data_IF_812103025858
#
_entry.id   IF_812103025858
#
_cell.length_a   1.000
_cell.length_b   1.000
_cell.length_c   1.000
_cell.angle_alpha   90.00
_cell.angle_beta   90.00
_cell.angle_gamma   90.00
#
_symmetry.space_group_name_H-M   'P 1'
#
loop_
_entity.id
_entity.type
_entity.pdbx_description
1 polymer ?
#
# COMPACT_ATOMS: atom_id res chain seq x y z
N UNK A 1 -30.82 -22.63 -23.24
CA UNK A 1 -29.76 -22.72 -23.65
C UNK A 1 -29.55 -21.34 -24.81
N UNK A 2 -29.15 -20.27 -24.17
CA UNK A 2 -28.65 -19.53 -25.23
C UNK A 2 -26.96 -19.57 -24.92
N UNK A 3 -26.10 -19.15 -25.91
CA UNK A 3 -24.77 -19.30 -25.67
C UNK A 3 -24.57 -17.80 -24.94
N UNK A 4 -23.45 -17.75 -23.61
CA UNK A 4 -23.13 -16.92 -22.76
C UNK A 4 -22.22 -16.37 -24.15
N UNK A 5 -22.05 -15.16 -24.26
CA UNK A 5 -20.81 -13.96 -24.81
C UNK A 5 -20.21 -13.81 -23.65
N UNK A 6 -19.41 -14.32 -23.00
CA UNK A 6 -18.15 -13.76 -22.21
C UNK A 6 -18.07 -12.68 -22.97
N UNK A 7 -17.97 -11.57 -22.25
CA UNK A 7 -17.76 -10.01 -22.24
C UNK A 7 -16.02 -10.77 -21.71
N UNK A 8 -14.96 -10.26 -22.30
CA UNK A 8 -13.58 -10.67 -22.04
C UNK A 8 -13.27 -9.71 -20.96
N UNK A 9 -12.68 -9.74 -20.31
CA UNK A 9 -12.08 -9.08 -19.23
C UNK A 9 -11.37 -8.18 -19.41
N UNK A 10 -10.98 -8.22 -20.62
CA UNK A 10 -10.00 -7.20 -21.88
C UNK A 10 -10.62 -5.97 -21.96
N UNK A 11 -11.96 -5.89 -21.75
CA UNK A 11 -12.62 -4.56 -22.84
C UNK A 11 -12.31 -3.64 -20.82
N UNK A 12 -12.09 -3.68 -19.60
CA UNK A 12 -11.90 -2.70 -18.84
C UNK A 12 -10.26 -1.61 -19.48
N UNK A 13 -10.38 -1.45 -20.07
CA UNK A 13 -9.52 -0.56 -20.10
C UNK A 13 -8.46 0.19 -19.21
N UNK A 14 -8.70 -0.39 -17.66
CA UNK A 14 -7.26 0.49 -16.88
C UNK A 14 -6.22 0.83 -17.45
N UNK A 15 -5.87 1.37 -18.51
CA UNK A 15 -4.92 1.76 -18.69
C UNK A 15 -3.92 1.99 -16.85
N UNK A 16 -3.52 0.99 -16.67
CA UNK A 16 -2.41 0.45 -15.92
C UNK A 16 -1.10 1.33 -16.12
N UNK A 17 -1.33 2.58 -15.81
CA UNK A 17 0.31 3.46 -16.13
C UNK A 17 0.59 2.56 -15.11
N UNK A 18 1.73 1.45 -15.95
CA UNK A 18 2.84 0.83 -14.99
C UNK A 18 3.65 2.57 -14.67
N UNK A 19 3.73 2.26 -13.35
CA UNK A 19 4.81 3.68 -13.38
C UNK A 19 6.36 3.26 -14.10
N UNK A 20 6.37 3.57 -15.01
CA UNK A 20 7.39 3.27 -15.92
C UNK A 20 8.62 3.99 -15.15
N UNK A 21 9.41 2.46 -14.82
CA UNK A 21 10.67 2.86 -14.15
C UNK A 21 11.54 3.12 -15.14
N UNK A 22 10.78 2.46 -16.49
CA UNK A 22 11.99 2.49 -17.72
C UNK A 22 12.51 3.95 -18.02
N UNK A 23 11.96 5.13 -17.74
CA UNK A 23 11.83 6.11 -18.16
C UNK A 23 13.18 6.94 -17.38
N UNK A 24 13.97 6.49 -16.05
CA UNK A 24 15.06 6.50 -15.58
C UNK A 24 16.43 6.15 -16.74
N UNK A 25 15.51 5.26 -17.36
CA UNK A 25 17.01 4.36 -18.34
C UNK A 25 16.50 5.19 -19.39
N UNK A 26 15.49 5.76 -19.94
CA UNK A 26 15.44 6.24 -21.03
C UNK A 26 15.87 7.98 -21.38
N UNK A 27 15.32 8.25 -20.22
CA UNK A 27 16.47 10.13 -19.79
C UNK A 27 17.52 9.83 -20.12
N UNK A 28 18.34 9.22 -20.15
CA UNK A 28 19.75 8.84 -20.71
C UNK A 28 20.77 9.87 -18.98
N UNK A 29 20.09 9.12 -17.93
CA UNK A 29 20.59 9.87 -16.49
C UNK A 29 22.19 9.65 -16.66
N UNK A 30 23.21 10.28 -17.18
CA UNK A 30 24.26 9.91 -17.23
C UNK A 30 25.12 9.89 -15.79
N UNK A 31 24.62 9.93 -14.74
CA UNK A 31 24.45 9.68 -13.20
C UNK A 31 24.48 8.37 -13.33
N UNK A 32 23.24 7.65 -13.36
CA UNK A 32 22.89 6.12 -13.08
C UNK A 32 23.80 5.64 -13.73
N UNK A 33 24.39 5.85 -15.07
CA UNK A 33 24.73 5.04 -15.89
C UNK A 33 26.30 4.94 -15.96
N UNK A 34 26.81 6.17 -15.33
CA UNK A 34 28.47 6.04 -14.65
C UNK A 34 28.64 5.38 -13.85
N UNK A 35 27.65 5.46 -12.32
CA UNK A 35 27.68 5.03 -11.17
C UNK A 35 28.22 6.28 -10.39
N UNK A 36 28.48 6.37 -9.26
CA UNK A 36 28.55 7.17 -8.28
C UNK A 36 30.44 6.98 -7.86
N UNK A 37 31.32 6.86 -9.05
CA UNK A 37 32.57 7.34 -9.04
C UNK A 37 32.95 8.88 -8.68
N UNK A 38 33.42 9.29 -7.51
CA UNK A 38 33.86 10.17 -6.55
C UNK A 38 35.10 10.21 -7.54
N UNK A 39 35.11 11.60 -8.29
CA UNK A 39 36.58 12.33 -9.18
C UNK A 39 37.34 12.21 -7.86
N UNK A 40 38.82 12.29 -8.14
CA UNK A 40 39.75 11.96 -6.98
C UNK A 40 40.20 13.66 -7.52
N UNK A 41 40.17 14.13 -5.91
CA UNK A 41 41.12 15.11 -6.10
C UNK A 41 42.56 15.13 -6.08
N UNK A 42 43.31 15.74 -7.14
CA UNK A 42 45.14 15.70 -7.08
C UNK A 42 45.61 15.56 -5.83
N UNK A 43 46.84 14.83 -5.60
CA UNK A 43 47.77 15.16 -4.64
C UNK A 43 48.76 16.20 -4.73
N UNK A 44 49.14 16.52 -3.74
CA UNK A 44 49.74 18.11 -3.69
C UNK A 44 51.16 17.77 -5.81
N UNK A 45 51.43 19.21 -6.08
CA UNK A 45 52.12 19.03 -7.13
C UNK A 45 53.42 18.07 -7.14
N UNK A 46 53.61 17.65 -8.03
CA UNK A 46 55.65 16.64 -8.48
C UNK A 46 56.86 17.69 -8.04
N UNK A 47 56.49 18.92 -8.51
CA UNK A 47 57.20 19.99 -8.82
C UNK A 47 57.27 21.07 -7.68
N UNK A 48 58.59 20.92 -6.40
CA UNK A 48 58.38 21.92 -5.62
C UNK A 48 59.13 23.29 -7.04
N UNK A 49 58.32 24.24 -6.90
CA UNK A 49 59.04 25.87 -7.76
C UNK A 49 59.96 25.92 -7.11
N UNK A 50 61.04 26.59 -7.18
CA UNK A 50 62.35 27.53 -6.57
C UNK A 50 61.43 28.61 -5.95
N UNK A 51 61.84 29.70 -5.08
CA UNK A 51 61.80 30.29 -4.68
C UNK A 51 62.02 31.49 -5.44
N UNK A 52 61.17 32.91 -5.83
CA UNK A 52 61.26 33.83 -6.89
C UNK A 52 62.95 34.44 -6.38
N UNK A 53 63.73 34.17 -7.05
CA UNK A 53 65.23 35.01 -6.91
C UNK A 53 66.24 33.77 -6.78
N UNK A 54 65.86 32.92 -7.04
CA UNK A 54 66.70 31.41 -6.29
C UNK A 54 67.41 31.24 -7.96
N UNK A 55 68.94 31.02 -7.78
CA UNK A 55 69.61 30.82 -8.93
C UNK A 55 69.31 29.39 -9.49
N UNK A 56 69.08 29.35 -11.10
CA UNK A 56 68.56 28.26 -11.67
C UNK A 56 69.71 27.83 -12.05
N UNK A 57 70.16 26.13 -11.80
CA UNK A 57 71.28 25.51 -11.93
C UNK A 57 71.12 25.08 -13.42
N UNK A 58 69.94 25.07 -13.86
CA UNK A 58 70.37 24.31 -15.44
C UNK A 58 68.67 24.92 -16.11
N UNK A 59 69.00 25.55 -17.19
CA UNK A 59 67.68 26.25 -18.32
C UNK A 59 67.17 24.67 -18.66
N UNK A 60 67.49 24.14 -18.75
CA UNK A 60 67.17 21.96 -19.43
C UNK A 60 65.82 21.42 -18.01
N UNK A 61 66.61 21.57 -16.85
CA UNK A 61 65.77 21.37 -15.57
C UNK A 61 64.69 22.04 -15.55
N UNK A 62 64.94 23.50 -15.52
CA UNK A 62 63.70 23.92 -15.88
C UNK A 62 62.58 24.23 -17.01
N UNK A 63 63.46 23.32 -17.43
CA UNK A 63 62.03 23.62 -19.41
C UNK A 63 61.36 22.35 -19.01
N UNK A 64 62.27 20.85 -18.11
CA UNK A 64 61.25 19.86 -18.28
C UNK A 64 60.37 19.87 -16.77
N UNK A 65 60.28 21.04 -15.43
CA UNK A 65 59.56 21.38 -14.78
C UNK A 65 58.39 22.12 -15.53
N UNK A 66 58.54 22.93 -16.17
CA UNK A 66 57.60 23.95 -16.99
C UNK A 66 56.88 22.85 -17.70
N UNK A 67 57.09 21.98 -18.33
CA UNK A 67 56.78 20.63 -19.06
C UNK A 67 55.70 19.91 -18.69
N UNK A 68 56.42 19.38 -17.40
CA UNK A 68 55.70 18.53 -16.24
C UNK A 68 54.37 19.45 -15.16
N UNK A 69 54.49 20.72 -15.00
CA UNK A 69 53.70 21.77 -14.37
C UNK A 69 52.51 21.92 -15.50
N UNK A 70 52.76 22.47 -17.07
CA UNK A 70 51.76 21.95 -18.00
C UNK A 70 50.90 21.06 -17.85
N UNK A 71 51.76 19.52 -17.98
CA UNK A 71 50.62 18.33 -17.73
C UNK A 71 49.94 18.24 -17.04
N UNK A 72 50.59 18.75 -15.82
CA UNK A 72 49.81 19.12 -14.64
C UNK A 72 48.33 19.65 -14.78
N UNK A 73 48.45 20.72 -15.10
CA UNK A 73 47.74 21.91 -15.02
C UNK A 73 46.60 21.52 -16.26
N UNK A 74 47.18 20.74 -17.45
CA UNK A 74 45.97 19.94 -18.16
C UNK A 74 45.26 19.29 -17.61
N UNK A 75 45.75 18.24 -16.38
CA UNK A 75 44.62 16.94 -16.15
C UNK A 75 44.08 17.57 -15.13
N UNK A 76 44.05 18.88 -14.40
CA UNK A 76 43.46 19.04 -13.58
C UNK A 76 42.33 19.95 -14.01
N UNK A 77 42.44 20.62 -15.25
CA UNK A 77 41.36 21.18 -16.16
C UNK A 77 40.38 20.09 -16.79
N UNK A 78 41.15 19.02 -17.18
CA UNK A 78 40.18 18.06 -17.31
C UNK A 78 39.66 17.45 -16.48
N UNK A 79 39.56 17.18 -15.50
CA UNK A 79 39.41 16.75 -13.82
C UNK A 79 38.44 18.11 -13.48
N UNK A 80 38.50 19.15 -13.56
CA UNK A 80 37.58 19.90 -13.17
C UNK A 80 36.43 20.29 -13.95
N UNK A 81 36.57 19.81 -15.22
CA UNK A 81 35.60 20.05 -16.69
C UNK A 81 34.67 18.85 -16.08
N UNK A 82 35.35 17.62 -16.00
CA UNK A 82 34.57 16.46 -15.72
C UNK A 82 33.79 16.82 -14.28
N UNK A 83 33.92 17.16 -13.42
CA UNK A 83 33.63 17.51 -11.60
C UNK A 83 32.25 17.99 -11.68
N UNK A 84 32.28 19.05 -12.86
CA UNK A 84 31.36 20.16 -12.91
C UNK A 84 30.61 19.30 -13.97
N UNK A 85 31.03 18.97 -15.16
CA UNK A 85 29.72 18.23 -15.59
C UNK A 85 29.16 16.94 -15.01
N UNK A 86 29.41 17.00 -14.00
CA UNK A 86 29.02 15.55 -12.69
C UNK A 86 27.98 16.31 -12.09
N UNK A 87 28.95 17.32 -11.41
CA UNK A 87 27.54 18.56 -10.67
C UNK A 87 26.42 18.57 -11.38
N UNK A 88 26.42 19.56 -12.96
CA UNK A 88 25.38 19.81 -13.58
C UNK A 88 24.54 18.76 -14.12
N UNK A 89 24.80 17.13 -14.23
CA UNK A 89 24.12 16.54 -14.50
C UNK A 89 23.33 15.69 -12.81
N UNK A 90 23.98 16.02 -11.59
CA UNK A 90 23.25 15.62 -10.39
C UNK A 90 22.16 16.89 -10.37
N UNK A 91 22.22 18.15 -10.40
CA UNK A 91 21.48 19.22 -10.21
C UNK A 91 20.26 19.18 -11.06
N UNK A 92 20.34 18.74 -12.66
CA UNK A 92 19.44 18.34 -13.33
C UNK A 92 18.43 17.24 -13.07
N UNK A 93 19.12 16.22 -12.59
CA UNK A 93 18.75 14.60 -11.95
C UNK A 93 17.67 15.09 -10.93
N UNK A 94 18.04 15.82 -10.28
CA UNK A 94 17.91 16.52 -8.70
C UNK A 94 16.30 17.17 -9.29
N UNK A 95 16.55 18.47 -10.08
CA UNK A 95 15.60 18.60 -10.24
C UNK A 95 14.08 18.03 -11.07
N UNK A 96 14.47 16.95 -12.27
CA UNK A 96 13.49 15.88 -12.62
C UNK A 96 13.05 15.62 -11.33
N UNK A 97 13.70 14.71 -10.46
CA UNK A 97 12.80 13.97 -9.29
C UNK A 97 12.03 14.58 -8.75
N UNK A 98 12.32 16.42 -8.52
CA UNK A 98 12.07 17.34 -7.86
C UNK A 98 10.18 17.40 -8.37
N UNK A 99 10.20 17.79 -9.51
CA UNK A 99 9.25 18.02 -10.54
C UNK A 99 8.12 16.47 -10.53
N UNK A 100 8.56 15.24 -10.69
CA UNK A 100 8.11 14.24 -10.62
C UNK A 100 7.65 13.57 -8.69
N UNK A 101 8.51 14.30 -8.27
CA UNK A 101 7.89 14.18 -6.63
C UNK A 101 6.74 15.42 -6.36
N UNK A 102 6.46 16.49 -6.57
CA UNK A 102 5.41 17.25 -6.93
C UNK A 102 4.15 16.27 -7.61
N UNK A 103 4.28 16.34 -9.19
CA UNK A 103 3.30 15.68 -9.69
C UNK A 103 2.83 14.02 -9.14
N UNK A 104 3.02 13.61 -8.46
CA UNK A 104 3.19 12.70 -7.56
C UNK A 104 1.86 13.23 -6.25
N UNK A 105 2.55 14.40 -5.74
CA UNK A 105 1.92 14.82 -4.56
C UNK A 105 0.80 15.88 -4.62
N UNK A 106 0.25 16.29 -6.59
CA UNK A 106 -0.98 16.95 -6.60
C UNK A 106 -1.90 15.52 -7.13
N UNK A 107 -1.24 14.78 -7.93
CA UNK A 107 -2.23 13.64 -8.07
C UNK A 107 -2.92 12.89 -6.61
N UNK A 108 -2.25 12.50 -5.96
CA UNK A 108 -2.66 12.48 -4.83
C UNK A 108 -3.66 13.24 -3.73
N UNK A 109 -3.41 14.81 -3.91
CA UNK A 109 -4.45 15.54 -3.34
C UNK A 109 -6.00 15.87 -4.16
N UNK A 110 -5.41 15.55 -5.58
CA UNK A 110 -6.61 15.27 -6.24
C UNK A 110 -7.66 14.35 -6.15
N UNK A 111 -6.67 12.93 -6.29
CA UNK A 111 -7.35 11.54 -5.69
C UNK A 111 -8.22 11.78 -4.50
N UNK A 112 -7.71 12.48 -3.33
CA UNK A 112 -8.53 12.67 -1.69
C UNK A 112 -9.52 13.96 -2.45
N UNK A 113 -9.21 15.04 -2.93
CA UNK A 113 -10.31 15.29 -3.32
C UNK A 113 -11.89 15.37 -3.85
N UNK A 114 -11.43 14.32 -4.82
CA UNK A 114 -12.44 13.72 -5.71
C UNK A 114 -13.05 12.71 -4.36
N UNK A 115 -12.23 11.90 -3.91
CA UNK A 115 -13.06 11.08 -2.53
C UNK A 115 -13.98 11.82 -1.70
N UNK A 116 -13.45 12.48 -1.16
CA UNK A 116 -14.13 13.43 -0.02
C UNK A 116 -15.32 14.03 -0.76
N UNK A 117 -15.61 14.47 -2.37
CA UNK A 117 -16.37 15.13 -3.11
C UNK A 117 -17.36 13.73 -3.12
N UNK A 118 -16.59 12.66 -3.42
CA UNK A 118 -17.66 11.23 -3.52
C UNK A 118 -18.49 10.73 -2.00
N UNK A 119 -17.57 10.66 -0.93
CA UNK A 119 -18.56 10.77 0.47
C UNK A 119 -19.39 11.86 0.79
N UNK A 120 -19.06 12.94 0.35
CA UNK A 120 -20.06 14.04 0.72
C UNK A 120 -21.76 14.01 0.12
N UNK A 121 -21.52 13.29 -1.20
CA UNK A 121 -22.25 13.34 -2.01
C UNK A 121 -23.41 11.72 -1.23
N UNK A 122 -22.60 10.61 -1.20
CA UNK A 122 -22.91 9.26 -0.50
C UNK A 122 -23.47 9.86 0.80
N UNK A 123 -23.28 10.68 1.62
CA UNK A 123 -24.07 10.96 3.21
C UNK A 123 -25.12 11.98 2.84
N UNK A 124 -25.07 12.60 1.51
CA UNK A 124 -26.26 13.64 1.26
C UNK A 124 -27.65 12.70 0.74
N UNK A 125 -27.42 11.58 0.04
CA UNK A 125 -27.97 10.80 -0.56
C UNK A 125 -28.38 9.69 0.47
N UNK A 126 -27.38 9.55 1.39
CA UNK A 126 -28.23 8.43 2.53
C UNK A 126 -29.11 9.35 3.45
N UNK A 127 -29.03 10.49 3.71
CA UNK A 127 -29.88 11.35 4.64
C UNK A 127 -31.28 11.56 3.76
N UNK A 128 -31.22 11.31 2.85
CA UNK A 128 -32.01 11.56 1.58
C UNK A 128 -33.07 10.16 1.87
N UNK A 129 -32.65 9.13 1.22
CA UNK A 129 -33.36 7.56 1.67
C UNK A 129 -33.84 7.49 3.20
N UNK A 130 -32.69 8.21 4.42
CA UNK A 130 -33.56 8.23 5.53
C UNK A 130 -34.47 8.88 5.78
N UNK A 131 -34.92 10.09 5.00
CA UNK A 131 -36.16 10.61 4.94
C UNK A 131 -37.49 10.34 4.32
N UNK A 132 -37.10 9.87 3.12
CA UNK A 132 -37.90 8.57 2.58
C UNK A 132 -38.33 7.34 3.04
N UNK A 133 -37.83 7.04 3.75
CA UNK A 133 -38.24 5.85 4.54
C UNK A 133 -38.86 6.24 5.93
N UNK A 134 -38.34 7.28 6.26
CA UNK A 134 -39.46 7.87 7.27
C UNK A 134 -40.67 8.38 6.54
N UNK A 135 -40.38 8.84 6.22
CA UNK A 135 -41.98 9.31 5.24
C UNK A 135 -43.16 8.24 4.88
N UNK A 136 -42.07 7.26 4.45
CA UNK A 136 -43.09 5.88 4.08
C UNK A 136 -43.24 5.33 5.39
N UNK A 137 -43.10 5.26 6.43
CA UNK A 137 -43.09 4.37 7.50
C UNK A 137 -44.47 5.77 8.17
N UNK A 138 -44.46 6.66 8.30
CA UNK A 138 -45.59 7.41 8.45
C UNK A 138 -47.31 7.30 7.68
N UNK A 139 -46.98 7.18 6.31
CA UNK A 139 -47.68 6.31 5.61
C UNK A 139 -48.49 5.82 5.64
N UNK A 140 -47.44 4.51 6.43
CA UNK A 140 -47.95 2.82 6.64
C UNK A 140 -48.24 2.90 8.01
N UNK A 141 -48.34 3.86 8.59
CA UNK A 141 -48.69 4.19 9.83
C UNK A 141 -49.91 4.48 9.67
N UNK A 142 -50.34 5.42 8.61
CA UNK A 142 -51.38 6.27 8.36
C UNK A 142 -52.23 5.01 7.88
N UNK A 143 -51.98 4.16 7.19
CA UNK A 143 -52.96 3.15 6.44
C UNK A 143 -53.43 2.46 7.58
N UNK A 144 -52.96 1.84 8.44
CA UNK A 144 -52.87 0.52 9.53
C UNK A 144 -54.13 1.86 10.64
N UNK A 145 -53.71 2.59 10.74
CA UNK A 145 -54.82 3.63 11.41
C UNK A 145 -56.15 3.45 10.82
N UNK A 146 -56.02 3.70 9.24
CA UNK A 146 -57.15 3.86 8.30
C UNK A 146 -58.26 2.42 8.64
N UNK A 147 -57.07 1.06 8.30
CA UNK A 147 -57.46 -0.23 8.48
C UNK A 147 -58.37 -0.33 9.75
N UNK A 148 -57.75 -0.27 10.73
CA UNK A 148 -58.27 0.05 12.34
C UNK A 148 -59.32 0.48 12.10
N UNK A 149 -59.99 1.55 11.46
CA UNK A 149 -61.00 2.11 11.97
C UNK A 149 -62.18 1.89 10.83
N UNK A 150 -61.56 1.12 10.12
CA UNK A 150 -62.46 0.20 8.82
C UNK A 150 -63.25 -1.18 9.53
N UNK A 151 -62.06 -1.71 10.21
CA UNK A 151 -62.44 -2.99 10.76
C UNK A 151 -63.34 -2.40 12.22
N UNK A 152 -63.20 -1.83 12.85
CA UNK A 152 -63.91 -1.06 13.96
C UNK A 152 -65.68 -1.08 13.59
N UNK A 153 -65.38 0.05 12.08
CA UNK A 153 -66.78 0.10 11.79
C UNK A 153 -67.30 -1.02 11.11
N UNK A 154 -66.67 -2.14 10.95
CA UNK A 154 -67.55 -3.55 9.87
C UNK A 154 -67.83 -4.28 11.31
N UNK A 155 -67.18 -4.16 12.52
CA UNK A 155 -67.61 -5.01 13.82
C UNK A 155 -68.71 -3.91 14.17
N UNK A 156 -68.69 -2.38 14.36
CA UNK A 156 -70.55 -2.17 14.74
C UNK A 156 -71.49 -2.59 13.41
N UNK A 157 -71.56 -2.35 12.69
CA UNK A 157 -72.29 -2.87 11.46
C UNK A 157 -72.54 -3.79 11.51
N UNK A 158 -72.17 -5.36 11.69
CA UNK A 158 -72.32 -6.72 12.20
C UNK A 158 -73.36 -6.22 13.35
N UNK A 159 -72.84 -6.10 14.64
CA UNK A 159 -73.71 -5.86 15.57
C UNK A 159 -75.29 -5.35 15.29
N UNK A 160 -75.16 -4.43 15.12
CA UNK A 160 -76.41 -3.47 14.36
C UNK A 160 -77.20 -4.63 13.81
N UNK A 161 -76.69 -5.11 12.58
CA UNK A 161 -77.39 -6.39 11.58
C UNK A 161 -78.17 -7.38 12.81
N UNK A 162 -76.80 -8.33 13.52
CA UNK A 162 -77.45 -8.89 14.67
C UNK A 162 -78.49 -8.54 15.60
N UNK A 163 -78.47 -7.22 16.14
CA UNK A 163 -79.66 -6.67 16.35
C UNK A 163 -80.78 -6.57 15.59
N UNK A 164 -80.87 -6.18 14.23
CA UNK A 164 -81.97 -5.85 13.78
C UNK A 164 -82.29 -7.19 13.17
N UNK A 165 -81.98 -8.11 13.18
CA UNK A 165 -82.10 -9.25 12.96
C UNK A 165 -82.62 -10.54 13.90
N UNK A 166 -82.81 -10.12 15.04
CA UNK A 166 -83.00 -10.57 16.64
C UNK A 166 -84.67 -9.58 16.47
N UNK A 167 -84.73 -8.31 16.01
CA UNK A 167 -85.91 -7.27 16.35
C UNK A 167 -86.71 -7.62 15.08
N UNK A 168 -86.17 -8.54 13.78
CA UNK A 168 -87.18 -8.66 12.91
C UNK A 168 -88.12 -10.57 13.40
N UNK A 169 -86.91 -11.09 14.16
CA UNK A 169 -87.72 -12.82 14.52
C UNK A 169 -88.13 -12.30 15.54
N UNK A 170 -88.58 -11.18 16.05
CA UNK A 170 -89.56 -10.96 17.37
C UNK A 170 -90.76 -10.61 17.11
N UNK A 171 -90.50 -9.66 16.04
CA UNK A 171 -91.84 -8.79 15.19
C UNK A 171 -92.79 -10.09 14.75
N UNK A 172 -91.59 -11.21 13.88
CA UNK A 172 -92.40 -12.23 13.25
C UNK A 172 -93.11 -13.36 14.23
N UNK A 173 -92.43 -13.40 15.46
CA UNK A 173 -93.00 -14.26 16.61
C UNK A 173 -94.34 -13.41 16.46
N UNK A 174 -94.39 -12.10 16.96
CA UNK A 174 -95.84 -11.14 17.47
C UNK A 174 -96.76 -11.94 15.93
N UNK A 175 -96.54 -11.32 15.18
CA UNK A 175 -97.63 -11.64 13.92
C UNK A 175 -98.00 -12.99 13.93
N UNK A 176 -97.36 -13.96 13.78
CA UNK A 176 -97.71 -15.47 14.06
C UNK A 176 -98.60 -15.63 15.21
N UNK A 177 -98.48 -14.81 16.49
CA UNK A 177 -99.20 -15.17 17.41
C UNK A 177 -100.40 -14.41 17.30
N UNK A 178 -100.28 -13.34 16.82
CA UNK A 178 -101.61 -12.82 16.21
C UNK A 178 -102.93 -13.30 15.34
N UNK A 179 -102.12 -14.23 14.23
CA UNK A 179 -102.85 -14.94 12.85
C UNK A 179 -103.27 -15.88 14.18
N UNK A 180 -102.93 -16.61 15.23
CA UNK A 180 -103.19 -17.71 15.80
C UNK A 180 -104.41 -17.25 16.52
N UNK A 181 -104.00 -16.25 17.26
CA UNK A 181 -105.88 -15.89 17.74
C UNK A 181 -106.81 -15.04 16.52
N UNK A 182 -106.36 -14.36 16.08
CA UNK A 182 -107.11 -14.58 14.89
C UNK A 182 -107.97 -15.67 14.31
N UNK A 183 -107.13 -16.80 14.40
CA UNK A 183 -107.76 -18.34 13.60
C UNK A 183 -109.01 -18.65 15.23
N UNK A 184 -108.45 -18.28 16.93
CA UNK A 184 -109.12 -19.01 17.53
C UNK A 184 -110.45 -18.16 17.40
N UNK A 185 -110.55 -17.21 17.17
CA UNK A 185 -111.62 -16.31 17.18
C UNK A 185 -112.73 -16.32 16.49
N UNK A 186 -111.76 -17.01 14.95
CA UNK A 186 -112.82 -17.15 14.05
C UNK A 186 -113.69 -19.00 14.18
N UNK A 187 -112.73 -19.34 14.88
CA UNK A 187 -112.92 -20.93 15.38
C UNK A 187 -114.30 -20.82 15.99
N UNK A 188 -114.10 -19.64 16.91
CA UNK A 188 -115.08 -19.51 18.55
C UNK A 188 -116.47 -19.63 17.39
N UNK A 189 -116.28 -18.67 16.41
CA UNK A 189 -117.30 -17.62 15.83
C UNK A 189 -118.35 -18.89 15.25
N UNK A 190 -117.45 -19.91 14.50
CA UNK A 190 -117.76 -21.00 13.64
C UNK A 190 -118.53 -22.05 14.42
N UNK A 191 -117.95 -21.96 16.02
CA UNK A 191 -118.93 -22.99 16.92
C UNK A 191 -120.45 -22.72 17.79
N UNK A 192 -119.97 -20.96 17.40
CA UNK A 192 -121.45 -20.47 17.75
C UNK A 192 -122.48 -20.44 16.87
N UNK A 193 -121.91 -20.91 15.37
CA UNK A 193 -122.92 -21.27 14.95
C UNK A 193 -123.48 -22.37 14.27
N UNK A 194 -122.98 -23.41 15.49
CA UNK A 194 -123.76 -24.70 15.55
C UNK A 194 -124.51 -25.10 16.18
N UNK A 195 -125.59 -24.52 16.98
CA UNK A 195 -126.78 -24.41 17.94
C UNK A 195 -127.89 -24.58 17.24
N UNK A 196 -128.62 -25.85 16.57
CA UNK A 196 -129.81 -26.21 16.04
C UNK A 196 -131.02 -25.26 16.50
N UNK A 197 -132.09 -24.80 15.66
CA UNK A 197 -133.71 -25.17 15.56
C UNK A 197 -134.49 -25.82 14.67
N UNK A 198 -135.32 -26.81 15.21
CA UNK A 198 -136.37 -27.70 14.66
C UNK A 198 -136.92 -27.19 13.28
N UNK A 199 -136.84 -28.42 12.83
CA UNK A 199 -137.87 -28.80 11.40
C UNK A 199 -139.14 -27.92 11.32
N UNK A 200 -139.82 -26.75 10.38
CA UNK A 200 -140.83 -27.72 9.59
C UNK A 200 -140.32 -25.94 8.85
N UNK A 201 -140.38 -26.30 7.06
CA UNK A 201 -140.23 -25.28 6.91
C UNK A 201 -140.68 -25.66 4.89
N UNK A 202 -141.66 -25.40 4.40
CA UNK A 202 -141.76 -25.26 3.08
C UNK A 202 -141.29 -24.00 2.63
N UNK A 203 -140.80 -23.76 0.66
CA UNK A 203 -139.71 -22.50 0.56
C UNK A 203 -138.51 -22.18 1.62
N UNK A 204 -138.43 -22.72 2.45
CA UNK A 204 -137.17 -23.03 3.13
C UNK A 204 -135.97 -23.21 2.12
N UNK A 205 -136.27 -24.69 1.70
CA UNK A 205 -135.14 -25.62 0.73
C UNK A 205 -134.76 -24.42 -0.10
N UNK A 206 -135.54 -23.54 -0.52
CA UNK A 206 -135.23 -22.85 -1.75
C UNK A 206 -134.52 -21.34 -1.56
N UNK A 207 -134.78 -20.99 -0.43
CA UNK A 207 -134.36 -20.08 0.55
C UNK A 207 -132.47 -20.77 1.06
N UNK A 208 -132.57 -21.79 1.17
CA UNK A 208 -131.18 -22.50 1.32
C UNK A 208 -130.53 -22.91 0.58
N UNK A 209 -130.90 -23.48 -0.50
CA UNK A 209 -130.48 -23.33 -2.10
C UNK A 209 -130.02 -22.11 -2.92
N UNK A 210 -130.56 -20.90 -2.41
CA UNK A 210 -130.71 -19.73 -2.62
C UNK A 210 -129.23 -19.30 -1.31
N UNK A 211 -129.55 -19.31 -0.43
CA UNK A 211 -128.21 -19.18 0.99
C UNK A 211 -127.42 -19.64 0.45
N UNK A 212 -127.50 -20.76 -0.15
CA UNK A 212 -126.11 -21.66 -0.41
C UNK A 212 -125.39 -21.20 -1.70
N UNK A 213 -126.12 -20.92 -2.82
CA UNK A 213 -125.78 -19.83 -3.87
C UNK A 213 -124.71 -18.52 -3.69
N UNK A 214 -125.83 -17.77 -2.56
CA UNK A 214 -125.14 -16.42 -1.68
C UNK A 214 -124.21 -16.97 -1.28
N UNK A 215 -123.89 -17.89 -0.38
CA UNK A 215 -122.75 -18.25 0.31
C UNK A 215 -121.93 -18.82 -0.45
N UNK A 216 -122.02 -19.34 -1.56
CA UNK A 216 -120.82 -19.74 -2.47
C UNK A 216 -120.86 -18.37 -3.25
N UNK A 217 -121.16 -17.35 -3.56
CA UNK A 217 -121.02 -15.72 -3.88
C UNK A 217 -119.92 -15.16 -3.05
N UNK A 218 -119.86 -15.51 -1.42
CA UNK A 218 -119.54 -15.06 -0.78
C UNK A 218 -117.88 -15.57 -0.32
N UNK A 219 -117.92 -16.75 -0.53
CA UNK A 219 -116.72 -17.29 -0.56
C UNK A 219 -116.02 -17.50 -1.78
N UNK A 220 -116.87 -17.03 -2.83
CA UNK A 220 -116.16 -16.62 -3.90
C UNK A 220 -115.55 -15.02 -3.84
N UNK A 221 -116.14 -14.43 -3.11
CA UNK A 221 -115.94 -12.56 -3.20
C UNK A 221 -114.85 -12.74 -2.07
N UNK A 222 -114.95 -13.85 -0.97
CA UNK A 222 -114.07 -13.72 0.18
C UNK A 222 -112.47 -14.25 -0.70
N UNK A 223 -112.80 -15.15 -1.41
CA UNK A 223 -111.39 -16.00 -2.47
C UNK A 223 -111.08 -14.88 -2.98
N UNK A 224 -111.76 -14.00 -3.87
CA UNK A 224 -111.08 -13.05 -4.21
C UNK A 224 -110.38 -11.98 -3.73
N UNK A 225 -111.26 -12.04 -2.69
CA UNK A 225 -110.28 -10.38 -1.30
C UNK A 225 -109.09 -11.44 -1.02
N UNK A 226 -108.93 -12.60 -0.80
CA UNK A 226 -107.87 -13.13 -0.65
C UNK A 226 -106.62 -13.10 -1.64
N UNK A 227 -107.61 -13.62 -2.79
CA UNK A 227 -106.34 -13.75 -4.32
C UNK A 227 -105.81 -12.03 -4.23
N UNK A 228 -106.43 -11.14 -3.65
CA UNK A 228 -106.52 -9.83 -4.06
C UNK A 228 -105.39 -9.48 -2.89
N UNK A 229 -105.75 -9.95 -1.91
CA UNK A 229 -104.42 -9.68 -0.50
C UNK A 229 -102.88 -10.25 -0.94
N UNK A 230 -103.05 -11.64 -1.35
CA UNK A 230 -102.01 -12.34 -1.74
C UNK A 230 -101.19 -11.79 -2.61
N UNK A 231 -101.92 -11.07 -3.83
CA UNK A 231 -101.27 -10.86 -4.91
C UNK A 231 -100.49 -9.37 -4.52
N UNK A 232 -101.36 -8.70 -3.48
CA UNK A 232 -100.70 -7.36 -2.96
C UNK A 232 -99.38 -7.73 -1.69
N UNK A 233 -99.39 -8.57 -1.33
CA UNK A 233 -98.53 -9.20 -0.72
C UNK A 233 -97.23 -9.55 -1.28
N UNK A 234 -97.51 -10.05 -2.57
CA UNK A 234 -96.35 -10.52 -3.40
C UNK A 234 -95.64 -8.90 -3.96
N UNK A 235 -95.91 -8.02 -3.83
CA UNK A 235 -95.28 -6.98 -4.62
C UNK A 235 -94.57 -6.79 -3.79
N UNK A 236 -94.04 -6.83 -2.31
CA UNK A 236 -93.03 -6.51 -1.67
C UNK A 236 -92.27 -7.35 -1.79
N UNK A 237 -92.30 -8.72 -1.68
CA UNK A 237 -91.72 -9.97 -1.76
C UNK A 237 -90.42 -9.53 -2.72
N UNK A 238 -91.32 -9.54 -4.46
CA UNK A 238 -90.71 -9.11 -5.65
C UNK A 238 -89.67 -7.97 -5.10
N UNK A 239 -90.31 -6.75 -4.42
CA UNK A 239 -89.00 -5.64 -4.53
C UNK A 239 -87.86 -6.25 -3.56
N UNK A 240 -88.10 -6.57 -2.58
CA UNK A 240 -87.15 -7.36 -1.75
C UNK A 240 -86.17 -8.58 -2.28
N UNK A 241 -86.88 -9.23 -3.51
CA UNK A 241 -85.90 -10.29 -4.29
C UNK A 241 -85.18 -8.96 -5.52
N UNK A 242 -85.68 -8.07 -6.24
CA UNK A 242 -85.14 -7.15 -7.08
C UNK A 242 -84.39 -6.25 -6.31
N UNK A 243 -83.98 -5.99 -4.75
CA UNK A 243 -83.25 -5.09 -4.37
C UNK A 243 -81.98 -6.15 -3.88
N UNK A 244 -82.30 -7.28 -3.43
CA UNK A 244 -81.04 -8.14 -3.15
C UNK A 244 -80.51 -8.97 -4.69
N UNK A 245 -80.94 -9.03 -5.39
CA UNK A 245 -80.23 -8.95 -7.36
C UNK A 245 -79.30 -7.75 -7.11
N UNK A 246 -79.84 -6.77 -7.15
CA UNK A 246 -79.30 -5.78 -7.59
C UNK A 246 -78.21 -5.29 -6.35
N UNK A 247 -77.98 -5.66 -5.29
CA UNK A 247 -77.10 -5.74 -4.02
C UNK A 247 -75.91 -6.69 -4.60
N UNK A 248 -76.48 -7.87 -4.92
CA UNK A 248 -75.61 -9.04 -5.72
C UNK A 248 -74.62 -8.87 -6.51
N UNK A 249 -75.69 -7.70 -7.78
CA UNK A 249 -74.59 -7.83 -8.89
C UNK A 249 -73.64 -6.64 -8.47
N UNK A 250 -74.04 -5.62 -7.22
CA UNK A 250 -73.59 -4.56 -7.24
C UNK A 250 -71.61 -4.93 -6.37
N UNK A 251 -71.87 -6.34 -5.51
CA UNK A 251 -71.26 -7.03 -4.67
C UNK A 251 -70.06 -7.94 -5.46
N UNK A 252 -70.72 -8.00 -7.09
CA UNK A 252 -70.30 -8.95 -8.35
C UNK A 252 -69.04 -7.90 -8.47
N UNK A 253 -69.54 -6.58 -9.20
CA UNK A 253 -68.91 -5.39 -9.73
C UNK A 253 -67.69 -4.89 -8.93
N UNK A 254 -67.92 -5.28 -7.60
CA UNK A 254 -67.04 -5.01 -6.63
C UNK A 254 -65.72 -5.78 -6.52
N UNK A 255 -66.00 -7.40 -6.39
CA UNK A 255 -65.12 -8.17 -6.31
C UNK A 255 -64.38 -8.01 -8.22
N UNK A 256 -65.43 -7.93 -9.03
CA UNK A 256 -64.48 -8.07 -10.67
C UNK A 256 -63.62 -6.74 -10.48
N UNK A 257 -63.39 -5.63 -9.58
CA UNK A 257 -62.69 -4.62 -9.81
C UNK A 257 -61.74 -4.45 -8.79
N UNK A 258 -62.19 -5.62 -7.54
CA UNK A 258 -60.68 -5.56 -6.54
C UNK A 258 -59.67 -7.06 -6.80
N UNK A 259 -59.88 -7.56 -7.81
CA UNK A 259 -59.50 -9.23 -8.33
C UNK A 259 -58.26 -8.32 -9.26
N UNK A 260 -58.28 -7.97 -10.09
CA UNK A 260 -57.61 -7.12 -11.08
C UNK A 260 -56.37 -6.26 -10.09
N UNK A 261 -57.28 -5.42 -9.49
CA UNK A 261 -55.89 -4.64 -8.12
C UNK A 261 -55.13 -5.44 -7.09
N UNK A 262 -55.66 -6.82 -6.85
CA UNK A 262 -54.61 -7.47 -6.24
C UNK A 262 -53.80 -8.21 -6.81
N UNK A 263 -53.84 -8.60 -8.19
CA UNK A 263 -53.23 -9.23 -8.80
C UNK A 263 -52.32 -8.28 -9.40
N UNK A 264 -52.52 -6.93 -9.76
CA UNK A 264 -51.93 -5.83 -9.66
C UNK A 264 -50.63 -5.96 -9.08
N UNK A 265 -51.22 -5.56 -7.39
CA UNK A 265 -50.21 -5.78 -6.15
C UNK A 265 -49.64 -6.77 -5.87
N UNK A 266 -49.66 -7.62 -6.58
CA UNK A 266 -49.03 -9.12 -6.23
C UNK A 266 -47.62 -9.02 -7.40
N UNK A 267 -48.18 -8.98 -8.59
CA UNK A 267 -47.40 -8.54 -9.41
C UNK A 267 -46.29 -7.51 -9.57
N UNK A 268 -46.68 -6.30 -8.64
CA UNK A 268 -45.61 -5.72 -8.29
C UNK A 268 -44.65 -5.87 -7.05
N UNK A 269 -45.16 -6.45 -6.11
CA UNK A 269 -44.72 -7.20 -5.03
C UNK A 269 -43.57 -8.24 -5.75
N UNK A 270 -43.77 -8.69 -6.69
CA UNK A 270 -42.69 -9.72 -7.23
C UNK A 270 -41.95 -9.13 -8.20
N UNK A 271 -42.09 -7.85 -8.66
CA UNK A 271 -41.40 -7.26 -9.53
C UNK A 271 -40.16 -6.62 -8.12
N UNK A 272 -40.66 -6.25 -6.95
CA UNK A 272 -39.80 -5.94 -5.95
C UNK A 272 -39.00 -6.44 -4.95
N UNK A 273 -39.42 -7.97 -5.24
CA UNK A 273 -39.03 -8.89 -4.54
C UNK A 273 -37.63 -9.45 -5.53
N UNK A 274 -37.63 -9.43 -6.80
CA UNK A 274 -36.92 -10.00 -7.94
C UNK A 274 -36.03 -8.49 -7.88
N UNK A 275 -35.95 -7.26 -7.72
CA UNK A 275 -35.18 -6.60 -7.71
C UNK A 275 -34.33 -6.32 -6.08
N UNK A 276 -35.04 -6.68 -5.25
CA UNK A 276 -34.11 -7.19 -3.68
C UNK A 276 -32.87 -7.98 -3.89
N UNK A 277 -33.02 -8.92 -4.66
CA UNK A 277 -32.50 -9.87 -5.17
C UNK A 277 -31.24 -9.88 -5.85
N UNK A 278 -31.41 -8.92 -6.75
CA UNK A 278 -30.48 -8.63 -7.82
C UNK A 278 -29.96 -7.15 -6.36
N UNK A 279 -30.14 -6.31 -5.57
CA UNK A 279 -29.44 -6.05 -4.70
C UNK A 279 -29.01 -6.16 -4.10
N UNK A 280 -29.17 -7.27 -3.19
CA UNK A 280 -28.57 -7.79 -2.20
C UNK A 280 -27.19 -8.63 -2.87
N UNK A 281 -27.19 -9.29 -4.42
CA UNK A 281 -26.11 -9.71 -4.90
C UNK A 281 -25.10 -8.59 -5.33
N UNK A 282 -25.60 -7.44 -5.91
CA UNK A 282 -24.59 -6.60 -5.72
C UNK A 282 -24.44 -5.88 -4.42
N UNK A 283 -24.36 -5.83 -3.52
CA UNK A 283 -24.06 -5.85 -1.99
C UNK A 283 -23.34 -6.76 -1.47
N UNK A 284 -23.45 -7.98 -1.75
CA UNK A 284 -22.31 -9.12 -1.54
C UNK A 284 -20.87 -9.08 -2.71
N UNK A 285 -21.02 -8.37 -3.59
CA UNK A 285 -20.01 -8.59 -4.53
C UNK A 285 -19.50 -7.49 -4.08
N UNK A 286 -20.12 -6.29 -3.68
CA UNK A 286 -19.54 -4.93 -2.90
C UNK A 286 -18.24 -5.47 -2.50
N UNK A 287 -18.95 -6.12 -1.01
CA UNK A 287 -18.60 -6.42 0.25
C UNK A 287 -17.12 -7.71 -0.07
N UNK A 288 -17.38 -8.62 -1.05
CA UNK A 288 -15.99 -9.59 -1.35
C UNK A 288 -15.01 -8.72 -2.08
N UNK A 289 -15.71 -7.23 -2.72
CA UNK A 289 -14.57 -6.54 -3.87
C UNK A 289 -13.86 -5.89 -2.05
N UNK A 290 -14.51 -5.38 -1.08
CA UNK A 290 -13.80 -4.47 -0.02
C UNK A 290 -13.28 -5.86 0.65
N UNK A 291 -13.54 -7.37 0.84
CA UNK A 291 -12.55 -7.88 1.64
C UNK A 291 -11.20 -8.15 0.87
N UNK A 292 -11.30 -8.17 -0.67
CA UNK A 292 -10.51 -8.12 -1.45
C UNK A 292 -8.95 -7.69 -1.33
N UNK A 293 -9.79 -5.95 -1.29
CA UNK A 293 -9.07 -4.92 -1.12
C UNK A 293 -8.34 -4.86 0.44
N UNK A 294 -8.75 -5.37 1.33
CA UNK A 294 -8.24 -5.38 2.88
C UNK A 294 -7.21 -6.32 2.79
N UNK A 295 -7.31 -7.47 1.97
CA UNK A 295 -6.14 -8.83 1.96
C UNK A 295 -4.79 -8.13 1.20
N UNK A 296 -5.33 -7.58 0.47
CA UNK A 296 -4.15 -6.59 -0.35
C UNK A 296 -3.57 -5.49 0.24
N UNK A 297 -3.80 -4.88 0.49
CA UNK A 297 -3.82 -3.65 2.11
C UNK A 297 -2.73 -4.37 2.66
N UNK A 298 -3.42 -5.83 3.25
CA UNK A 298 -2.55 -6.06 4.30
C UNK A 298 -1.18 -6.93 4.02
N UNK A 299 -1.16 -7.54 2.77
CA UNK A 299 -0.26 -7.81 2.37
C UNK A 299 0.75 -7.21 1.85
N UNK A 300 0.72 -5.92 1.25
CA UNK A 300 1.54 -4.69 1.20
C UNK A 300 1.44 -4.05 2.20
N UNK A 301 1.30 -3.96 3.44
CA UNK A 301 1.79 -3.38 4.49
C UNK A 301 2.90 -4.37 5.51
N UNK A 302 2.77 -5.97 5.43
CA UNK A 302 3.84 -7.02 5.91
C UNK A 302 5.12 -6.52 4.82
N UNK A 303 4.99 -6.58 3.85
CA UNK A 303 5.68 -6.46 2.65
C UNK A 303 6.77 -4.90 2.83
N UNK A 304 6.25 -3.85 2.88
CA UNK A 304 6.66 -2.69 3.29
C UNK A 304 7.69 -2.71 5.06
N UNK A 305 6.93 -3.58 6.09
CA UNK A 305 7.59 -3.78 7.42
C UNK A 305 8.58 -4.62 7.12
N UNK A 306 8.70 -5.79 6.45
CA UNK A 306 9.69 -6.44 5.76
C UNK A 306 10.89 -5.47 5.22
N UNK A 307 10.25 -4.65 3.93
CA UNK A 307 11.51 -3.85 3.44
C UNK A 307 12.24 -2.93 4.73
N UNK A 308 11.29 -2.53 5.48
CA UNK A 308 12.01 -1.49 6.45
C UNK A 308 12.89 -2.45 7.60
N UNK A 309 12.65 -3.21 7.49
CA UNK A 309 13.73 -4.22 8.71
C UNK A 309 14.95 -4.34 8.16
N UNK A 310 14.60 -5.21 6.99
CA UNK A 310 15.82 -4.66 5.56
C UNK A 310 16.74 -3.74 5.94
N UNK A 311 16.43 -2.57 5.38
CA UNK A 311 17.11 -1.65 5.59
C UNK A 311 17.48 -1.17 6.85
N UNK A 312 17.02 -1.36 7.84
CA UNK A 312 17.29 -0.89 9.06
C UNK A 312 18.68 -1.39 9.55
N UNK A 313 18.46 -3.09 9.32
CA UNK A 313 19.49 -4.03 9.07
C UNK A 313 21.05 -3.47 8.42
N UNK A 314 21.03 -3.50 7.35
CA UNK A 314 21.72 -2.71 6.37
C UNK A 314 22.06 -1.39 6.83
N UNK A 315 21.25 -0.59 7.31
CA UNK A 315 21.73 0.79 7.56
C UNK A 315 23.17 0.11 9.26
N UNK A 316 22.11 -0.67 10.11
CA UNK A 316 23.52 -1.35 10.83
C UNK A 316 24.93 -1.86 10.54
N UNK A 317 24.56 -2.69 9.64
CA UNK A 317 25.71 -3.18 9.15
C UNK A 317 27.08 -1.95 8.68
N UNK A 318 26.21 -0.57 7.81
CA UNK A 318 27.16 0.27 7.33
C UNK A 318 27.72 0.92 8.46
N UNK A 319 26.40 1.09 9.36
CA UNK A 319 27.76 1.60 10.80
C UNK A 319 28.65 1.06 11.37
N UNK A 320 28.41 -0.28 11.46
CA UNK A 320 30.09 -1.81 11.85
C UNK A 320 31.04 -1.61 11.23
N UNK A 321 30.60 -1.32 9.66
CA UNK A 321 31.96 -1.22 9.15
C UNK A 321 32.29 0.71 8.72
N UNK A 322 31.62 1.43 9.44
CA UNK A 322 32.29 2.72 9.75
C UNK A 322 32.94 3.00 10.93
N UNK A 323 32.88 1.79 11.67
CA UNK A 323 33.69 1.82 12.94
C UNK A 323 34.78 1.00 12.46
N UNK A 324 35.03 -0.10 12.19
CA UNK A 324 35.54 -0.87 11.59
C UNK A 324 36.96 0.05 10.95
N UNK A 325 36.27 0.97 9.77
CA UNK A 325 37.19 1.87 9.31
C UNK A 325 38.00 2.47 9.84
N UNK A 326 37.51 3.67 11.03
CA UNK A 326 37.76 4.08 11.17
C UNK A 326 39.03 4.22 12.64
N UNK A 327 38.88 2.45 13.25
CA UNK A 327 39.55 2.11 14.01
C UNK A 327 41.17 1.42 12.96
N UNK A 328 40.93 1.25 11.81
CA UNK A 328 41.63 0.82 10.84
C UNK A 328 42.19 2.21 10.74
N UNK A 329 41.56 3.16 10.41
CA UNK A 329 42.31 4.57 9.94
C UNK A 329 43.06 5.20 11.30
N UNK A 330 42.56 5.11 12.72
CA UNK A 330 43.38 4.83 13.87
C UNK A 330 44.57 4.41 14.70
N UNK A 331 44.42 3.12 14.02
CA UNK A 331 45.86 2.17 13.79
C UNK A 331 46.50 2.79 12.36
N UNK A 332 46.39 2.91 11.31
CA UNK A 332 47.30 3.51 10.58
C UNK A 332 48.25 4.78 10.89
N UNK A 333 47.53 5.85 11.34
CA UNK A 333 47.65 7.24 12.31
C UNK A 333 48.87 6.56 13.03
N UNK A 334 48.87 5.87 13.94
CA UNK A 334 49.48 5.47 15.22
C UNK A 334 50.71 4.69 14.28
N UNK A 335 50.72 3.97 13.83
CA UNK A 335 52.10 3.38 13.01
C UNK A 335 52.69 4.30 12.35
N UNK A 336 52.04 5.63 11.56
CA UNK A 336 52.54 6.39 10.93
C UNK A 336 53.11 7.16 12.11
N UNK A 337 52.77 7.72 13.07
CA UNK A 337 53.64 8.57 14.47
C UNK A 337 54.29 7.62 14.80
N UNK A 338 54.77 6.33 14.78
CA UNK A 338 55.73 5.61 15.44
C UNK A 338 57.05 5.49 14.27
N UNK A 339 57.12 5.93 13.08
CA UNK A 339 57.81 5.82 12.06
C UNK A 339 58.70 6.92 12.00
N UNK A 340 58.08 8.11 12.29
CA UNK A 340 59.46 9.55 13.01
C UNK A 340 60.02 9.48 13.55
N UNK A 341 60.08 8.79 14.92
CA UNK A 341 61.15 8.38 15.96
C UNK A 341 61.71 7.27 15.32
N UNK A 342 61.62 6.37 14.70
CA UNK A 342 62.60 5.58 14.14
C UNK A 342 63.54 6.18 12.94
N UNK A 343 62.87 6.49 12.05
CA UNK A 343 63.87 8.02 10.95
C UNK A 343 64.56 8.37 11.59
N UNK A 344 64.38 9.11 13.18
CA UNK A 344 65.31 9.91 13.85
C UNK A 344 66.42 9.24 14.14
N UNK A 345 66.24 8.38 14.77
CA UNK A 345 66.87 7.20 15.56
C UNK A 345 68.12 6.48 14.49
N UNK A 346 67.68 5.91 12.84
CA UNK A 346 68.15 5.85 11.67
C UNK A 346 69.40 6.61 11.60
N UNK A 347 68.85 8.31 11.37
CA UNK A 347 69.34 9.04 11.12
C UNK A 347 70.51 9.39 12.03
N UNK A 348 70.46 9.59 13.68
CA UNK A 348 71.03 9.63 13.95
C UNK A 348 72.11 8.16 14.03
N UNK A 349 72.24 7.10 14.25
CA UNK A 349 73.10 6.22 14.05
C UNK A 349 74.20 6.16 13.00
N UNK A 350 73.61 6.82 11.41
CA UNK A 350 74.30 6.83 10.48
C UNK A 350 75.47 7.66 10.74
N UNK A 351 74.69 9.03 11.58
CA UNK A 351 75.94 10.44 11.59
C UNK A 351 77.16 9.78 12.74
N UNK A 352 76.61 8.91 13.70
CA UNK A 352 77.47 8.18 14.62
C UNK A 352 78.59 7.92 13.66
N UNK A 353 77.68 6.88 12.58
CA UNK A 353 78.69 5.50 11.98
C UNK A 353 79.81 6.61 11.44
N UNK A 354 79.27 8.00 10.77
CA UNK A 354 80.27 8.38 9.72
C UNK A 354 80.66 9.16 10.83
N UNK A 355 80.66 9.61 11.44
CA UNK A 355 81.77 10.57 12.40
C UNK A 355 82.51 9.18 13.05
N UNK A 356 82.42 8.52 13.17
CA UNK A 356 83.50 7.40 13.50
C UNK A 356 84.24 6.73 12.25
N UNK A 357 84.12 6.66 11.04
CA UNK A 357 84.27 6.33 9.94
C UNK A 357 85.34 7.72 9.60
N UNK A 358 84.99 8.75 10.01
CA UNK A 358 85.64 9.83 9.54
C UNK A 358 87.05 9.95 10.72
N UNK A 359 87.09 9.51 12.08
CA UNK A 359 87.40 9.48 13.08
C UNK A 359 88.67 8.15 12.69
N UNK A 360 88.68 7.41 12.07
CA UNK A 360 89.67 6.15 11.56
C UNK A 360 90.54 6.91 10.86
N UNK A 361 90.43 7.58 9.69
CA UNK A 361 91.11 8.08 8.64
C UNK A 361 92.57 8.59 9.10
N UNK A 362 92.05 9.32 10.09
CA UNK A 362 93.71 10.14 10.49
C UNK A 362 94.61 8.85 11.38
N UNK A 363 93.76 7.66 11.72
CA UNK A 363 94.34 6.79 12.53
C UNK A 363 95.25 6.12 11.49
N UNK A 364 94.67 5.76 10.23
CA UNK A 364 95.24 5.14 9.23
C UNK A 364 96.62 6.01 8.42
N UNK A 365 95.84 6.87 8.44
CA UNK A 365 97.41 8.02 7.68
C UNK A 365 98.58 7.81 8.75
N UNK A 366 97.77 7.94 10.20
CA UNK A 366 99.02 7.82 11.42
C UNK A 366 99.80 6.57 11.01
N UNK A 367 99.25 5.67 10.88
CA UNK A 367 99.58 3.91 10.86
C UNK A 367 100.87 3.91 9.27
N UNK A 368 99.99 4.58 8.69
CA UNK A 368 100.51 4.64 7.15
C UNK A 368 101.99 5.15 7.30
N UNK A 369 101.83 6.23 7.76
CA UNK A 369 103.20 7.03 7.88
C UNK A 369 104.36 6.00 9.37
N UNK A 370 103.96 5.87 10.38
CA UNK A 370 104.57 4.65 10.83
C UNK A 370 105.11 3.76 10.17
N UNK A 371 104.61 3.36 9.08
CA UNK A 371 105.00 2.47 8.61
C UNK A 371 105.93 2.13 6.88
N UNK A 372 105.70 3.80 7.09
CA UNK A 372 106.99 4.10 6.39
C UNK A 372 108.14 4.51 6.87
N UNK A 373 107.87 5.06 7.86
CA UNK A 373 109.01 5.28 8.67
C UNK A 373 110.09 4.06 8.84
N UNK A 374 109.65 3.29 9.12
CA UNK A 374 110.26 1.69 9.39
C UNK A 374 110.45 1.06 8.47
N UNK A 375 110.05 1.02 7.49
CA UNK A 375 110.46 0.58 5.96
C UNK A 375 112.05 1.70 5.31
N UNK A 376 111.81 2.86 5.68
CA UNK A 376 112.97 3.67 5.38
C UNK A 376 114.12 3.20 6.66
N UNK A 377 113.86 3.17 7.61
CA UNK A 377 114.77 2.68 8.56
C UNK A 377 115.47 1.15 8.72
N UNK A 378 114.55 0.41 7.52
CA UNK A 378 115.08 -0.84 7.53
C UNK A 378 116.03 -0.78 6.32
N UNK A 379 115.24 0.07 5.54
CA UNK A 379 116.42 0.10 4.25
C UNK A 379 117.98 0.84 5.01
N UNK A 380 117.74 1.75 5.57
CA UNK A 380 118.85 2.35 6.37
C UNK A 380 120.03 1.45 6.90
N UNK A 381 118.93 0.20 8.05
CA UNK A 381 120.02 -0.35 8.33
C UNK A 381 120.61 -1.20 7.33
N UNK A 382 119.77 -1.93 6.02
CA UNK A 382 120.59 -2.76 5.33
C UNK A 382 121.59 -1.90 4.18
N UNK A 383 121.32 -0.70 4.42
CA UNK A 383 122.49 0.13 3.70
C UNK A 383 123.84 0.32 4.57
N UNK A 384 123.35 0.28 6.31
CA UNK A 384 124.79 0.26 7.38
C UNK A 384 125.34 -1.02 7.09
N UNK A 385 124.60 -2.10 7.41
CA UNK A 385 125.25 -3.49 6.92
C UNK A 385 126.15 -3.64 5.98
N UNK A 386 125.37 -3.43 4.67
CA UNK A 386 126.05 -3.42 3.27
C UNK A 386 127.70 -2.33 3.77
N UNK A 387 127.51 -1.41 3.96
CA UNK A 387 128.94 -0.44 4.30
C UNK A 387 129.77 -1.08 5.61
N UNK A 388 129.57 -1.88 6.34
CA UNK A 388 130.30 -2.30 7.63
C UNK A 388 130.79 -3.61 6.55
N UNK A 389 130.16 -4.55 5.61
CA UNK A 389 130.18 -5.34 5.06
C UNK A 389 131.62 -5.05 4.22
N UNK A 390 131.32 -4.10 3.44
CA UNK A 390 132.49 -3.31 2.40
C UNK A 390 133.39 -2.99 3.55
N UNK A 391 133.66 -2.21 4.38
CA UNK A 391 134.58 -1.43 5.11
C UNK A 391 135.60 -3.20 5.64
N UNK A 392 134.18 -3.96 6.13
CA UNK A 392 135.35 -5.33 6.45
C UNK A 392 135.93 -6.09 5.60
N UNK A 393 135.38 -6.05 4.50
CA UNK A 393 136.43 -7.04 3.13
C UNK A 393 137.62 -5.96 3.05
N UNK A 394 137.65 -4.63 2.90
CA UNK A 394 138.66 -3.60 2.61
C UNK A 394 139.67 -3.79 3.96
N UNK A 395 139.05 -4.01 5.18
CA UNK A 395 139.87 -4.50 6.19
C UNK A 395 140.88 -5.67 6.04
N UNK A 396 140.46 -6.62 5.28
CA UNK A 396 140.49 -7.64 4.96
C UNK A 396 141.60 -8.13 4.21
N UNK A 397 141.55 -7.23 2.51
CA UNK A 397 142.42 -6.62 1.68
C UNK A 397 143.16 -6.21 2.07
N UNK A 398 143.01 -4.87 2.80
CA UNK A 398 144.71 -4.23 3.58
C UNK A 398 145.32 -5.17 4.65
N UNK A 399 144.40 -5.95 5.28
CA UNK A 399 145.22 -6.65 6.33
C UNK A 399 146.16 -7.94 5.50
N UNK A 400 145.81 -8.66 4.25
CA UNK A 400 146.35 -9.39 3.25
C UNK A 400 147.59 -8.68 3.08
N UNK A 401 147.32 -7.70 2.45
CA UNK A 401 148.08 -6.80 1.58
C UNK A 401 149.62 -6.55 2.53
N UNK A 402 149.53 -5.96 3.55
CA UNK A 402 149.71 -5.82 4.98
C UNK A 402 150.70 -7.24 5.38
N UNK A 403 150.43 -8.47 5.12
CA UNK A 403 150.76 -9.56 5.34
C UNK A 403 151.87 -9.68 3.85
N UNK A 404 151.27 -9.40 3.34
CA UNK A 404 152.21 -9.89 1.60
C UNK A 404 153.03 -8.83 1.74
N UNK A 405 153.25 -7.81 1.89
CA UNK A 405 154.11 -6.87 2.16
C UNK A 405 155.14 -6.79 3.41
N UNK A 406 154.50 -7.76 4.27
CA UNK A 406 155.51 -8.46 5.49
C UNK A 406 156.47 -9.43 4.75
N UNK A 407 155.86 -10.64 4.36
CA UNK A 407 156.42 -11.62 3.53
C UNK A 407 157.29 -10.81 2.39
N UNK A 408 157.17 -9.87 1.84
CA UNK A 408 157.84 -9.55 0.89
C UNK A 408 159.09 -8.75 1.32
N UNK A 409 159.09 -7.99 2.67
CA UNK A 409 159.93 -7.87 3.49
C UNK A 409 160.75 -8.33 3.98
N UNK A 410 159.96 -9.50 4.49
CA UNK A 410 160.92 -10.70 5.29
C UNK A 410 161.68 -11.31 4.03
N UNK A 411 161.17 -11.53 2.48
CA UNK A 411 162.35 -11.57 1.50
C UNK A 411 163.06 -10.64 0.99
N UNK A 412 162.94 -9.79 1.53
CA UNK A 412 163.86 -8.40 1.41
C UNK A 412 164.94 -8.91 2.44
N UNK A 413 164.71 -8.85 3.60
CA UNK A 413 165.40 -9.28 4.45
C UNK A 413 166.20 -10.49 4.61
N UNK A 414 166.04 -11.53 4.12
CA UNK A 414 166.35 -13.21 3.95
C UNK A 414 167.95 -12.55 2.43
N UNK A 415 167.96 -11.59 1.50
CA UNK A 415 168.67 -11.65 0.85
C UNK A 415 170.07 -10.52 0.63
N UNK A 416 170.15 -10.15 2.40
CA UNK A 416 170.75 -9.40 2.86
C UNK A 416 171.32 -9.49 4.04
N UNK A 417 172.29 -11.37 4.09
CA UNK A 417 172.76 -11.31 4.96
C UNK A 417 174.49 -12.04 4.33
N UNK A 418 175.35 -11.34 4.41
CA UNK A 418 176.48 -12.03 3.83
C UNK A 418 177.36 -12.94 4.25
N UNK A 419 177.76 -13.96 3.41
CA UNK A 419 179.09 -14.93 3.77
C UNK A 419 179.53 -14.42 2.60
#
# INVERSE_FOLDING_TARGET
>A
MARRRDVDADDIGLVEGELDTNDLEAAGCVVCALGARRPRLPTAPQVQLPALGAHVHSVTALVADAHTLLRENQELRAQYELVSAHNAGLAAHASVLHDRNLAILHRAREGYRAGMVRLEQALLSRERVERDYADLEGRVADFRARADRTEAAETLLRVERDSSAEEYRDLQAQLQAAQDQAADYAAQLARAAATPPPSSAPLARLFAAQGECDDARAERDDLRVALAAARAALSPVQARADAAEAERDRVRQLVDTAEPQRDDALAERDRVTRLLVVAEQACDGALDMRDQARRISTALRRERDAAVTERDHAHQAVAALEQQRDAAVAERDRARQAVAPLEQQRDAAVAERDRARQAVVPLEQQRDAAVAERDQARLALTAQRQRRGLVAVELRVTRLSLSQSRAESEVAQNLNVPL
#
